data_IF_754728522041
#
_entry.id   IF_754728522041
#
_cell.length_a   1.000
_cell.length_b   1.000
_cell.length_c   1.000
_cell.angle_alpha   90.00
_cell.angle_beta   90.00
_cell.angle_gamma   90.00
#
_symmetry.space_group_name_H-M   'P 1'
#
loop_
_entity.id
_entity.type
_entity.pdbx_description
1 polymer ?
#
# COMPACT_ATOMS: atom_id res chain seq x y z
N UNK A 1 -17.91 13.46 -26.95
CA UNK A 1 -18.39 11.61 -26.50
C UNK A 1 -18.06 10.69 -25.42
N UNK A 2 -16.71 10.55 -25.05
CA UNK A 2 -15.85 9.86 -24.09
C UNK A 2 -16.66 10.09 -23.10
N UNK A 3 -16.32 11.26 -22.45
CA UNK A 3 -16.64 11.90 -20.77
C UNK A 3 -17.80 11.51 -20.31
N UNK A 4 -18.61 11.65 -20.92
CA UNK A 4 -20.64 11.01 -20.84
C UNK A 4 -20.53 9.46 -20.48
N UNK A 5 -19.22 8.46 -20.74
CA UNK A 5 -19.78 7.39 -20.15
C UNK A 5 -19.35 7.14 -18.97
N UNK A 6 -18.38 7.47 -18.30
CA UNK A 6 -17.58 7.51 -16.69
C UNK A 6 -18.52 8.16 -15.99
N UNK A 7 -19.40 9.08 -15.74
CA UNK A 7 -20.68 9.85 -15.36
C UNK A 7 -22.02 8.93 -15.21
N UNK A 8 -22.20 8.15 -15.81
CA UNK A 8 -22.81 7.14 -16.23
C UNK A 8 -22.76 6.06 -15.00
N UNK A 9 -21.59 5.31 -15.31
CA UNK A 9 -21.48 4.06 -14.10
C UNK A 9 -21.23 4.66 -12.45
N UNK A 10 -21.00 5.77 -12.22
CA UNK A 10 -21.10 6.12 -11.18
C UNK A 10 -22.47 6.60 -10.79
N UNK A 11 -23.30 6.96 -11.61
CA UNK A 11 -25.09 7.16 -11.67
C UNK A 11 -25.73 5.68 -11.01
N UNK A 12 -25.29 4.35 -11.62
CA UNK A 12 -25.74 3.19 -11.65
C UNK A 12 -25.29 2.75 -10.67
N UNK A 13 -24.61 2.70 -9.79
CA UNK A 13 -23.84 2.56 -8.65
C UNK A 13 -24.75 2.50 -7.64
N UNK A 14 -25.37 3.53 -7.37
CA UNK A 14 -26.00 4.36 -5.98
C UNK A 14 -27.52 3.15 -5.43
N UNK A 15 -27.58 2.61 -5.96
CA UNK A 15 -29.02 1.88 -5.54
C UNK A 15 -28.67 0.65 -4.85
N UNK A 16 -27.48 0.26 -5.37
CA UNK A 16 -26.51 -1.18 -4.57
C UNK A 16 -26.07 -0.90 -3.50
N UNK A 17 -26.23 0.88 -3.12
CA UNK A 17 -26.10 0.86 -1.51
C UNK A 17 -26.78 0.18 -0.38
N UNK A 18 -26.15 -1.38 -0.19
CA UNK A 18 -26.53 -1.66 0.72
C UNK A 18 -26.86 -0.70 1.99
N UNK A 19 -27.55 -0.91 3.07
CA UNK A 19 -27.48 -0.09 4.67
C UNK A 19 -26.44 -1.12 5.44
N UNK A 20 -25.09 -1.06 4.96
CA UNK A 20 -24.18 -1.68 5.56
C UNK A 20 -24.07 -0.18 6.40
N UNK A 21 -24.16 -0.24 7.97
CA UNK A 21 -23.53 1.06 8.72
C UNK A 21 -22.06 0.86 8.38
N UNK A 22 -21.81 2.90 8.02
CA UNK A 22 -20.54 2.98 7.70
C UNK A 22 -19.19 2.21 8.67
N UNK A 23 -19.61 2.32 9.95
CA UNK A 23 -18.66 1.71 11.07
C UNK A 23 -18.16 0.50 10.60
N UNK A 24 -19.19 -0.05 10.12
CA UNK A 24 -18.83 -2.00 9.98
C UNK A 24 -17.69 -1.88 8.32
N UNK A 25 -18.04 -0.91 7.28
CA UNK A 25 -17.81 -0.94 6.20
C UNK A 25 -16.03 -0.33 6.54
N UNK A 26 -15.67 0.88 7.37
CA UNK A 26 -14.43 1.06 7.91
C UNK A 26 -13.46 0.01 8.84
N UNK A 27 -14.14 -0.73 10.22
CA UNK A 27 -14.18 -1.99 10.64
C UNK A 27 -13.57 -3.16 9.33
N UNK A 28 -14.73 -3.37 8.42
CA UNK A 28 -13.84 -4.50 7.61
C UNK A 28 -12.32 -4.25 6.65
N UNK A 29 -12.87 -2.77 6.32
CA UNK A 29 -11.49 -2.38 5.44
C UNK A 29 -10.24 -2.87 6.20
N UNK A 30 -10.26 -1.89 7.37
CA UNK A 30 -8.94 -2.02 8.33
C UNK A 30 -8.68 -3.51 8.68
N UNK A 31 -9.93 -4.27 9.06
CA UNK A 31 -9.52 -6.03 9.18
C UNK A 31 -8.83 -6.50 7.71
N UNK A 32 -9.32 -6.02 6.60
CA UNK A 32 -9.15 -6.72 5.19
C UNK A 32 -7.46 -6.39 5.07
N UNK A 33 -6.93 -4.94 5.60
CA UNK A 33 -5.53 -4.48 5.50
C UNK A 33 -4.91 -5.35 6.41
N UNK A 34 -5.18 -5.47 7.59
CA UNK A 34 -4.15 -6.65 8.24
C UNK A 34 -4.00 -7.89 7.26
N UNK A 35 -5.24 -8.72 6.97
CA UNK A 35 -5.05 -10.19 6.40
C UNK A 35 -4.08 -9.64 5.38
N UNK A 36 -4.17 -8.38 4.09
CA UNK A 36 -3.67 -8.54 3.13
C UNK A 36 -1.93 -8.08 3.56
N UNK A 37 -1.65 -7.09 4.72
CA UNK A 37 -0.39 -6.83 5.18
C UNK A 37 0.01 -8.29 4.90
N UNK A 38 -0.46 -9.19 5.83
CA UNK A 38 -0.10 -10.80 6.28
C UNK A 38 0.61 -11.74 5.34
N UNK A 39 -0.84 -11.48 4.04
CA UNK A 39 -0.69 -12.43 2.65
C UNK A 39 1.02 -11.41 1.82
N UNK A 40 0.91 -10.14 1.77
CA UNK A 40 2.39 -9.49 1.14
C UNK A 40 3.21 -10.37 2.23
N UNK A 41 2.90 -10.31 3.08
CA UNK A 41 4.71 -10.61 4.02
C UNK A 41 4.57 -12.17 3.69
N UNK A 42 4.06 -13.01 3.46
CA UNK A 42 3.66 -14.57 3.13
C UNK A 42 4.59 -14.74 1.28
N UNK A 43 3.67 -13.94 0.59
CA UNK A 43 4.26 -14.04 -0.37
C UNK A 43 5.73 -13.47 -0.66
N UNK A 44 5.90 -12.21 0.09
CA UNK A 44 7.39 -12.14 0.47
C UNK A 44 8.54 -12.96 0.67
N UNK A 45 7.97 -13.44 2.03
CA UNK A 45 8.89 -14.82 2.13
C UNK A 45 9.07 -16.14 1.28
N UNK A 46 8.10 -16.22 0.89
CA UNK A 46 8.20 -17.19 -0.32
C UNK A 46 9.17 -16.75 -1.32
N UNK A 47 9.43 -15.63 -2.06
CA UNK A 47 9.94 -15.74 -2.99
C UNK A 47 11.75 -15.31 -2.30
N UNK A 48 11.88 -14.41 -0.85
CA UNK A 48 13.18 -14.23 -0.24
C UNK A 48 13.48 -15.66 -0.80
N UNK A 49 12.61 -16.81 0.04
CA UNK A 49 13.06 -18.20 0.73
C UNK A 49 13.86 -19.31 -0.96
N UNK A 50 13.54 -18.27 -2.28
CA UNK A 50 13.82 -19.02 -3.47
C UNK A 50 15.56 -18.18 -3.81
N UNK A 51 15.51 -17.20 -3.10
CA UNK A 51 16.66 -16.04 -3.43
C UNK A 51 17.37 -14.85 -2.37
N UNK A 52 17.60 -15.79 -1.31
CA UNK A 52 18.15 -14.74 -0.07
C UNK A 52 18.82 -13.49 -0.32
N UNK A 53 20.23 -13.37 -1.93
CA UNK A 53 20.97 -12.81 -2.02
C UNK A 53 20.65 -11.97 -3.36
N UNK A 54 19.89 -12.02 -3.80
CA UNK A 54 19.42 -11.33 -4.87
C UNK A 54 18.46 -10.06 -4.40
N UNK A 55 19.35 -9.04 -4.59
CA UNK A 55 18.08 -7.66 -3.89
C UNK A 55 17.10 -7.50 -5.40
N UNK A 56 15.98 -7.61 -5.01
CA UNK A 56 15.10 -7.40 -5.60
C UNK A 56 13.49 -7.22 -5.18
N UNK A 57 12.37 -6.48 -5.91
CA UNK A 57 11.39 -6.24 -5.41
C UNK A 57 10.70 -6.94 -4.69
N UNK A 58 11.00 -8.71 -4.20
CA UNK A 58 10.62 -9.10 -2.68
C UNK A 58 10.89 -8.57 -1.16
N UNK A 59 12.16 -7.39 -1.65
CA UNK A 59 12.96 -6.76 -0.78
C UNK A 59 11.86 -5.96 -0.49
N UNK A 60 11.53 -4.50 -1.24
CA UNK A 60 10.53 -3.67 -1.64
C UNK A 60 9.06 -4.51 -0.42
N UNK A 61 8.53 -5.44 -1.42
CA UNK A 61 7.64 -5.97 -0.34
C UNK A 61 7.58 -6.32 0.78
N UNK A 62 8.54 -7.24 1.09
CA UNK A 62 8.83 -7.40 2.78
C UNK A 62 9.23 -5.82 3.98
N UNK A 63 9.91 -4.77 3.30
CA UNK A 63 10.25 -3.83 4.36
C UNK A 63 8.71 -3.04 4.48
N UNK A 64 7.61 -3.64 3.12
CA UNK A 64 6.48 -2.17 2.95
C UNK A 64 5.55 -3.22 4.05
N UNK A 65 5.71 -4.35 3.98
CA UNK A 65 5.19 -5.77 4.94
C UNK A 65 5.61 -5.37 6.61
N UNK A 66 6.63 -5.16 6.94
CA UNK A 66 7.03 -4.46 7.86
C UNK A 66 6.80 -3.20 8.54
N UNK A 67 6.67 -2.27 7.68
CA UNK A 67 6.39 -0.82 7.57
C UNK A 67 5.12 -1.14 8.62
N UNK A 68 3.92 -1.60 7.62
CA UNK A 68 2.82 -1.61 7.76
C UNK A 68 2.28 -2.17 9.42
N UNK A 69 3.14 -3.87 9.48
CA UNK A 69 3.27 -4.49 10.88
C UNK A 69 3.64 -3.99 12.03
N UNK A 70 4.95 -2.95 11.58
CA UNK A 70 5.54 -1.76 12.85
C UNK A 70 4.19 -0.99 13.09
N UNK A 71 3.64 -0.31 12.13
CA UNK A 71 2.53 0.96 12.38
C UNK A 71 1.23 0.18 13.22
N UNK A 72 0.98 -1.05 12.72
CA UNK A 72 -0.22 -1.76 13.65
C UNK A 72 0.19 -2.40 15.07
N UNK A 73 1.35 -2.50 15.28
CA UNK A 73 1.89 -2.82 16.68
C UNK A 73 1.85 -1.58 17.45
N UNK A 74 2.50 -0.90 16.67
CA UNK A 74 2.21 0.63 17.39
C UNK A 74 0.68 1.22 17.75
N UNK A 75 -0.23 0.79 17.44
CA UNK A 75 -1.68 1.20 17.73
C UNK A 75 -2.30 0.13 18.75
N UNK A 76 -1.49 -1.00 18.55
CA UNK A 76 -2.17 -1.79 19.30
C UNK A 76 -1.35 -2.11 20.50
N UNK A 77 -0.97 -1.15 21.49
CA UNK A 77 0.43 -1.18 22.27
C UNK A 77 -0.74 -1.32 23.79
N UNK A 78 -1.65 -1.53 23.91
CA UNK A 78 -2.49 -1.92 25.03
C UNK A 78 -2.28 -2.98 25.17
N UNK A 79 -2.46 -4.24 24.10
CA UNK A 79 -2.54 -5.70 24.04
C UNK A 79 -1.49 -6.47 23.89
N UNK A 80 -0.52 -5.54 23.48
CA UNK A 80 0.72 -6.04 22.97
C UNK A 80 1.41 -6.75 24.24
N UNK A 81 2.52 -8.14 23.57
CA UNK A 81 3.02 -8.64 24.77
C UNK A 81 4.74 -8.24 24.47
N UNK A 82 5.12 -8.14 25.95
CA UNK A 82 6.89 -7.22 25.86
C UNK A 82 7.87 -7.44 24.75
N UNK A 83 8.12 -8.86 24.11
CA UNK A 83 9.11 -8.69 23.11
C UNK A 83 8.47 -7.49 21.84
N UNK A 84 7.23 -7.71 21.32
CA UNK A 84 6.73 -6.60 20.57
C UNK A 84 6.93 -5.28 21.07
N UNK A 85 6.37 -4.91 22.09
CA UNK A 85 6.81 -3.93 22.63
C UNK A 85 8.13 -3.10 22.11
N UNK A 86 9.67 -3.93 22.70
CA UNK A 86 11.17 -3.66 22.48
C UNK A 86 11.21 -3.52 20.73
N UNK A 87 10.08 -4.67 19.84
CA UNK A 87 10.52 -4.29 18.38
C UNK A 87 9.98 -3.25 17.64
N UNK A 88 8.42 -2.64 18.38
CA UNK A 88 7.82 -1.55 17.97
C UNK A 88 8.46 0.15 18.82
N UNK A 89 9.58 -0.07 19.57
CA UNK A 89 10.26 0.99 20.33
C UNK A 89 11.38 1.19 19.04
N UNK A 90 12.37 0.22 18.63
CA UNK A 90 13.22 0.16 18.07
C UNK A 90 12.53 0.74 16.12
N UNK A 91 11.79 0.23 15.52
CA UNK A 91 10.66 0.78 14.90
C UNK A 91 9.77 1.99 15.34
N UNK A 92 9.82 2.48 16.26
CA UNK A 92 9.12 4.01 16.34
C UNK A 92 10.03 5.21 16.22
N UNK A 93 11.51 4.92 16.12
CA UNK A 93 12.12 5.93 15.81
C UNK A 93 11.98 6.42 15.28
N UNK A 94 11.17 8.36 14.63
CA UNK A 94 11.14 9.01 13.59
C UNK A 94 11.51 8.84 12.05
N UNK A 95 13.25 8.32 12.49
CA UNK A 95 13.60 8.12 11.08
C UNK A 95 13.70 6.40 10.47
N UNK A 96 13.05 5.45 11.86
CA UNK A 96 13.30 4.00 11.28
C UNK A 96 12.02 3.94 9.90
N UNK A 97 11.22 4.32 10.11
CA UNK A 97 9.99 3.84 9.27
C UNK A 97 10.29 5.05 7.73
N UNK A 98 10.46 5.77 7.78
CA UNK A 98 10.62 6.51 6.37
C UNK A 98 12.11 5.81 5.56
N UNK A 99 12.88 5.71 5.91
CA UNK A 99 14.08 4.48 6.08
C UNK A 99 13.62 3.22 5.43
N UNK A 100 12.99 2.41 6.36
CA UNK A 100 12.29 1.48 5.67
C UNK A 100 11.69 1.51 4.29
N UNK A 101 10.93 2.38 4.19
CA UNK A 101 9.90 3.09 2.93
C UNK A 101 11.05 3.72 1.76
N UNK A 102 12.02 4.42 1.83
CA UNK A 102 13.30 5.07 0.96
C UNK A 102 13.94 3.27 0.53
N UNK A 103 14.22 2.68 1.43
CA UNK A 103 15.01 1.25 0.83
C UNK A 103 13.92 0.32 0.04
N UNK A 104 12.62 0.71 0.57
CA UNK A 104 11.63 -0.23 -0.55
C UNK A 104 11.48 0.83 -1.67
N UNK A 105 11.69 2.04 -2.04
CA UNK A 105 11.49 2.68 -2.86
C UNK A 105 13.15 2.28 -3.96
N UNK A 106 13.90 2.09 -3.74
CA UNK A 106 15.42 2.30 -4.11
C UNK A 106 15.52 0.78 -4.50
N UNK A 107 15.16 -0.21 -4.04
CA UNK A 107 15.40 -1.47 -4.10
C UNK A 107 14.59 -1.77 -5.23
N UNK A 108 13.30 -1.31 -5.07
CA UNK A 108 12.22 -1.47 -6.46
C UNK A 108 12.76 -0.67 -7.68
N UNK A 109 12.74 0.21 -7.47
CA UNK A 109 13.52 1.72 -8.45
C UNK A 109 14.49 0.96 -9.46
N UNK A 110 15.10 0.35 -8.57
CA UNK A 110 16.78 -0.49 -9.44
C UNK A 110 16.45 -1.51 -10.34
N UNK A 111 14.93 -2.76 -9.84
CA UNK A 111 14.56 -3.67 -10.26
C UNK A 111 14.22 -2.86 -11.90
N UNK A 112 13.30 -1.60 -11.42
CA UNK A 112 12.40 -1.08 -12.93
C UNK A 112 13.52 -0.90 -13.60
N UNK A 113 14.70 -0.01 -13.03
CA UNK A 113 15.64 0.59 -13.70
C UNK A 113 16.35 -0.49 -15.07
N UNK A 114 17.11 -1.53 -14.21
CA UNK A 114 17.41 -3.30 -14.89
C UNK A 114 16.39 -3.43 -15.96
N UNK A 115 15.09 -3.18 -16.09
CA UNK A 115 14.38 -3.73 -16.95
C UNK A 115 13.73 -2.99 -17.58
N UNK A 116 13.49 -1.53 -17.59
CA UNK A 116 13.78 -0.54 -18.36
C UNK A 116 14.47 -0.82 -19.26
N UNK A 117 15.65 -1.02 -19.15
CA UNK A 117 17.03 -1.09 -20.13
C UNK A 117 17.30 -1.91 -21.05
N UNK A 118 16.17 -2.99 -20.97
CA UNK A 118 15.85 -4.66 -21.51
C UNK A 118 14.29 -4.04 -22.38
N UNK A 119 13.45 -4.14 -21.74
CA UNK A 119 12.26 -4.05 -22.69
C UNK A 119 11.10 -3.47 -21.73
N UNK A 120 11.25 -2.80 -21.32
CA UNK A 120 10.49 -1.77 -20.96
C UNK A 120 8.55 -1.96 -20.19
N UNK A 121 8.58 -3.34 -20.19
CA UNK A 121 7.08 -3.67 -19.39
C UNK A 121 7.41 -3.07 -18.06
N UNK A 122 5.53 -2.84 -18.52
CA UNK A 122 5.18 -2.47 -16.67
C UNK A 122 4.69 -3.83 -16.19
N UNK A 123 5.00 -3.78 -15.02
CA UNK A 123 4.86 -5.40 -13.89
C UNK A 123 4.80 -5.00 -12.83
N UNK A 124 4.70 -5.84 -11.79
CA UNK A 124 4.72 -5.15 -10.36
C UNK A 124 5.65 -4.90 -9.78
N UNK A 125 7.05 -5.04 -10.68
CA UNK A 125 7.97 -4.14 -9.68
C UNK A 125 7.38 -3.09 -10.03
N UNK A 126 7.06 -2.09 -11.11
CA UNK A 126 6.56 -1.13 -10.86
C UNK A 126 5.31 -0.72 -9.74
N UNK A 127 4.46 -1.93 -9.85
CA UNK A 127 3.93 -1.50 -9.01
C UNK A 127 4.17 -1.32 -7.65
N UNK A 128 5.35 -2.10 -7.21
CA UNK A 128 6.18 -1.96 -6.09
C UNK A 128 6.73 -0.68 -5.69
N UNK A 129 7.14 -0.02 -6.63
CA UNK A 129 7.72 1.35 -6.18
C UNK A 129 6.72 2.60 -6.09
N UNK A 130 5.29 2.24 -6.80
CA UNK A 130 4.17 3.24 -6.46
C UNK A 130 3.23 3.01 -4.99
N UNK A 131 3.81 1.66 -4.71
CA UNK A 131 2.75 0.98 -3.04
C UNK A 131 3.76 1.68 -2.62
N UNK A 132 5.16 1.59 -2.48
CA UNK A 132 6.00 1.73 -1.52
C UNK A 132 5.91 3.49 -1.80
N UNK A 133 5.98 4.23 -2.53
CA UNK A 133 5.66 5.71 -2.49
C UNK A 133 4.27 6.00 -1.67
N UNK A 134 3.15 5.14 -2.05
CA UNK A 134 2.18 5.26 -0.94
C UNK A 134 2.33 4.73 0.26
N UNK A 135 3.35 4.05 1.24
CA UNK A 135 3.28 4.15 2.16
C UNK A 135 3.90 5.17 2.75
N UNK A 136 5.02 5.56 1.76
CA UNK A 136 6.30 6.60 2.62
C UNK A 136 5.25 7.92 2.67
N UNK A 137 4.32 8.20 1.82
CA UNK A 137 3.09 9.26 2.32
C UNK A 137 2.39 9.01 3.43
N UNK A 138 2.13 7.78 3.76
CA UNK A 138 1.32 7.53 4.91
C UNK A 138 1.75 7.78 5.89
N UNK A 139 3.31 7.12 6.23
CA UNK A 139 4.36 7.21 7.13
C UNK A 139 4.08 9.04 7.42
N UNK A 140 4.69 9.82 6.30
CA UNK A 140 4.60 10.97 6.44
C UNK A 140 3.60 11.97 6.83
N UNK A 141 2.89 11.30 6.66
CA UNK A 141 1.06 11.68 7.10
C UNK A 141 1.02 11.68 8.95
N UNK A 142 1.23 10.07 8.85
CA UNK A 142 1.92 10.32 10.67
C UNK A 142 2.27 10.87 11.67
N UNK A 143 3.31 11.42 10.95
CA UNK A 143 4.32 11.78 11.64
C UNK A 143 4.46 13.29 11.59
N UNK A 144 3.49 13.67 10.48
CA UNK A 144 3.17 15.49 10.12
C UNK A 144 2.30 15.82 11.16
N UNK A 145 1.29 14.77 11.42
CA UNK A 145 0.02 15.61 12.55
C UNK A 145 -0.75 16.08 11.54
N UNK A 146 -2.14 16.61 12.90
CA UNK A 146 -3.00 17.53 11.67
C UNK A 146 -3.08 18.69 11.89
N UNK A 147 -1.44 19.12 12.47
CA UNK A 147 -1.39 20.78 12.56
C UNK A 147 -0.13 20.93 11.20
N UNK A 148 0.26 20.29 10.67
CA UNK A 148 0.93 20.34 9.20
C UNK A 148 0.07 21.01 8.13
N UNK A 149 -0.54 22.13 8.55
CA UNK A 149 -1.23 23.17 6.97
C UNK A 149 -0.51 23.67 6.26
N UNK A 150 0.53 23.54 6.15
CA UNK A 150 1.52 24.35 5.14
C UNK A 150 1.04 23.65 3.78
N UNK A 151 1.91 24.59 2.64
CA UNK A 151 1.50 23.95 1.60
C UNK A 151 1.99 22.63 0.86
N UNK A 152 3.33 22.23 1.81
CA UNK A 152 3.12 20.82 1.91
C UNK A 152 2.65 19.80 2.33
N UNK A 153 1.83 19.70 3.09
CA UNK A 153 0.94 19.37 4.10
C UNK A 153 -0.38 19.53 3.22
N UNK A 154 -1.13 20.09 2.44
CA UNK A 154 -2.18 19.89 1.61
C UNK A 154 -1.68 19.17 0.26
N UNK A 155 -0.15 18.46 -0.33
CA UNK A 155 0.24 17.47 -1.63
C UNK A 155 0.52 16.24 -0.20
N UNK A 156 0.31 15.89 0.68
CA UNK A 156 0.78 15.10 1.76
C UNK A 156 -0.56 14.86 2.05
N UNK A 157 -1.86 15.45 2.76
CA UNK A 157 -3.04 14.94 2.61
C UNK A 157 -3.90 14.89 1.54
N UNK A 158 -3.62 14.95 0.54
CA UNK A 158 -4.64 14.76 -0.63
C UNK A 158 -4.56 13.33 -1.25
N UNK A 159 -5.90 13.22 -0.95
CA UNK A 159 -6.88 11.49 -1.05
C UNK A 159 -6.89 11.56 -2.11
N UNK A 160 -7.08 12.04 -3.29
CA UNK A 160 -6.92 11.78 -4.34
C UNK A 160 -5.87 11.14 -5.34
N UNK A 161 -4.58 11.72 -4.76
CA UNK A 161 -3.34 10.90 -4.98
C UNK A 161 -3.11 9.66 -4.46
N UNK A 162 -3.09 9.10 -3.26
CA UNK A 162 -3.35 8.43 -2.73
C UNK A 162 -4.11 7.30 -3.52
N UNK A 163 -5.34 7.67 -3.84
CA UNK A 163 -6.26 6.69 -4.61
C UNK A 163 -5.65 6.49 -5.60
N UNK A 164 -4.68 6.89 -6.70
CA UNK A 164 -4.07 7.43 -7.96
C UNK A 164 -2.94 6.52 -7.62
N UNK A 165 -2.35 6.46 -6.54
CA UNK A 165 -1.06 5.35 -6.52
C UNK A 165 -1.29 4.27 -6.00
N UNK A 166 -2.13 4.12 -5.32
CA UNK A 166 -3.19 2.50 -5.43
C UNK A 166 -3.40 2.05 -6.55
N UNK A 167 -4.08 2.83 -7.09
CA UNK A 167 -5.03 2.07 -8.29
C UNK A 167 -3.75 2.03 -9.49
N UNK A 168 -2.93 3.04 -9.60
CA UNK A 168 -1.48 2.76 -10.30
C UNK A 168 -0.96 1.21 -9.68
N UNK A 169 -0.42 0.97 -8.57
CA UNK A 169 -0.43 0.07 -7.83
C UNK A 169 -0.51 -1.37 -8.58
N UNK A 170 -2.16 -1.20 -8.20
CA UNK A 170 -2.92 -2.17 -8.79
C UNK A 170 -2.93 -2.71 -10.20
N UNK A 171 -2.95 -1.57 -10.85
CA UNK A 171 -2.98 -1.88 -12.22
C UNK A 171 -1.48 -2.29 -12.73
N UNK A 172 -0.40 -1.89 -12.47
CA UNK A 172 0.81 -2.62 -12.40
C UNK A 172 1.02 -3.98 -12.20
N UNK A 173 0.50 -4.11 -11.30
CA UNK A 173 0.53 -5.66 -10.72
C UNK A 173 -0.37 -6.87 -11.30
N UNK A 174 -1.67 -6.03 -11.88
CA UNK A 174 -2.52 -6.68 -12.43
C UNK A 174 -2.04 -7.42 -14.14
N UNK A 175 -0.85 -6.33 -14.60
CA UNK A 175 -0.82 -6.44 -16.05
C UNK A 175 0.34 -7.39 -15.71
N UNK A 176 1.03 -7.77 -14.78
CA UNK A 176 2.14 -8.77 -14.36
C UNK A 176 1.14 -10.21 -14.23
N UNK A 177 0.25 -10.00 -13.33
CA UNK A 177 -1.00 -11.39 -12.84
C UNK A 177 -1.61 -11.98 -14.27
N UNK A 178 -2.19 -11.12 -15.22
CA UNK A 178 -2.61 -11.44 -16.24
C UNK A 178 -1.32 -12.24 -17.34
N UNK A 179 -0.41 -12.21 -17.15
CA UNK A 179 0.99 -12.76 -17.82
C UNK A 179 1.45 -13.81 -17.30
N UNK A 180 1.13 -13.63 -15.71
CA UNK A 180 1.98 -14.67 -15.38
C UNK A 180 1.18 -15.02 -13.75
N UNK A 181 0.34 -16.16 -13.92
CA UNK A 181 -0.59 -16.37 -12.38
C UNK A 181 0.27 -17.55 -11.28
N UNK A 182 2.10 -17.49 -11.75
CA UNK A 182 2.37 -18.27 -10.49
C UNK A 182 2.86 -17.17 -9.31
N UNK A 183 2.57 -18.15 -8.21
CA UNK A 183 2.66 -17.50 -6.70
C UNK A 183 3.73 -16.22 -6.42
N UNK A 184 3.82 -14.90 -5.90
CA UNK A 184 5.05 -14.24 -6.42
C UNK A 184 4.83 -12.82 -5.57
N UNK A 185 5.92 -12.29 -5.73
CA UNK A 185 5.38 -10.85 -4.76
C UNK A 185 4.76 -10.06 -5.36
N UNK A 186 4.84 -9.87 -6.85
CA UNK A 186 3.34 -9.16 -7.62
C UNK A 186 1.98 -9.50 -7.07
N UNK A 187 1.92 -11.06 -6.81
CA UNK A 187 0.27 -10.90 -5.76
C UNK A 187 0.41 -10.28 -4.23
N UNK A 188 1.52 -10.11 -3.84
CA UNK A 188 1.30 -9.14 -2.66
C UNK A 188 1.01 -7.92 -3.12
N UNK A 189 1.64 -7.46 -3.71
CA UNK A 189 1.74 -5.79 -3.96
C UNK A 189 -0.06 -6.05 -4.91
N UNK A 190 -0.68 -6.54 -5.69
CA UNK A 190 -2.19 -6.74 -6.36
C UNK A 190 -2.84 -6.89 -4.87
N UNK A 191 -2.79 -7.72 -3.94
CA UNK A 191 -3.45 -7.70 -2.47
C UNK A 191 -3.53 -6.25 -1.76
N UNK A 192 -2.11 -6.00 -1.37
CA UNK A 192 -2.02 -4.47 -0.56
C UNK A 192 -2.91 -3.44 -1.49
N UNK A 193 -2.32 -3.50 -2.70
CA UNK A 193 -3.03 -2.47 -3.60
C UNK A 193 -4.57 -2.19 -3.80
N UNK A 194 -5.15 -3.40 -4.03
CA UNK A 194 -6.74 -3.75 -3.92
C UNK A 194 -6.91 -2.99 -2.93
N UNK A 195 -6.75 -3.64 -1.62
CA UNK A 195 -6.97 -3.35 -0.25
C UNK A 195 -7.15 -1.66 0.18
N UNK A 196 -5.91 -0.95 -0.15
CA UNK A 196 -5.82 0.04 -0.37
C UNK A 196 -6.86 1.40 -1.00
N UNK A 197 -6.95 0.53 -1.87
CA UNK A 197 -8.07 1.66 -3.08
C UNK A 197 -9.18 1.35 -2.02
N UNK A 198 -9.76 0.24 -2.01
CA UNK A 198 -11.13 0.04 -1.34
C UNK A 198 -11.18 1.07 0.18
N UNK A 199 -9.72 1.04 1.41
CA UNK A 199 -9.43 1.74 2.31
C UNK A 199 -9.76 3.11 1.90
N UNK A 200 -8.99 3.57 0.80
CA UNK A 200 -9.06 5.17 0.25
C UNK A 200 -10.51 5.23 -0.35
N UNK A 201 -10.90 4.81 -1.01
CA UNK A 201 -12.05 5.08 -1.38
C UNK A 201 -13.13 5.23 -0.29
N UNK A 202 -13.08 4.28 1.17
CA UNK A 202 -13.88 4.62 2.05
C UNK A 202 -13.74 5.91 2.44
N UNK A 203 -12.61 6.93 2.93
CA UNK A 203 -12.01 7.42 3.39
C UNK A 203 -12.55 9.19 2.87
N UNK A 204 -12.22 8.77 1.75
CA UNK A 204 -12.83 9.38 0.49
C UNK A 204 -14.44 10.18 1.04
N UNK A 205 -14.96 9.00 0.65
CA UNK A 205 -16.54 8.78 0.77
C UNK A 205 -17.02 9.36 2.40
N UNK A 206 -16.78 9.02 3.75
CA UNK A 206 -16.69 9.53 4.62
C UNK A 206 -16.14 11.19 4.84
N UNK A 207 -15.47 11.82 3.99
CA UNK A 207 -14.86 13.67 3.55
C UNK A 207 -15.81 13.69 3.22
N UNK A 208 -17.31 13.70 2.21
CA UNK A 208 -17.58 14.12 1.49
C UNK A 208 -19.14 14.94 2.76
N UNK A 209 -19.43 14.43 3.81
CA UNK A 209 -20.31 14.33 4.31
C UNK A 209 -19.72 15.59 5.35
#
# INVERSE_FOLDING_TARGET
>A
MRVLLLLTTASALRPLALDIPRGGIKKHAEKASRLATVGAAFFAATELSEGLLAIGHHHGLALIAVSKLARGLQQAESVAVESSKRLGRLLRAPITLPLVCLTAIVTSAWEVWKDARLDAKVGGHHGMVILALYELQEVIEDAAGEESRGRFGKIIHFRPLKLALALGALGAAGLELSEDLRPGAHHGVALLAGVLVVKTCVSIWEARE
#
